data_IF_307698426156
#
_entry.id   IF_307698426156
#
_cell.length_a   1.000
_cell.length_b   1.000
_cell.length_c   1.000
_cell.angle_alpha   90.00
_cell.angle_beta   90.00
_cell.angle_gamma   90.00
#
_symmetry.space_group_name_H-M   'P 1'
#
loop_
_entity.id
_entity.type
_entity.pdbx_description
1 polymer ?
#
# COMPACT_ATOMS: atom_id res chain seq x y z
N UNK A 1 28.29 59.50 70.56
CA UNK A 1 28.80 58.41 69.85
C UNK A 1 27.28 57.16 69.67
N UNK A 2 27.09 56.84 68.91
CA UNK A 2 26.54 55.62 68.38
C UNK A 2 25.96 55.89 66.76
N UNK A 3 26.60 55.69 66.04
CA UNK A 3 25.63 55.48 64.96
C UNK A 3 25.33 54.15 64.41
N UNK A 4 24.14 54.03 64.29
CA UNK A 4 23.38 52.23 63.94
C UNK A 4 23.31 52.05 62.63
N UNK A 5 23.88 50.94 62.33
CA UNK A 5 24.06 49.95 61.09
C UNK A 5 23.32 49.85 60.73
N UNK A 6 22.62 50.40 58.89
CA UNK A 6 21.66 49.45 58.63
C UNK A 6 22.17 48.17 58.00
N UNK A 7 20.94 47.08 58.13
CA UNK A 7 21.20 45.99 57.24
C UNK A 7 20.51 45.96 56.14
N UNK A 8 21.00 45.65 54.96
CA UNK A 8 20.31 45.74 53.48
C UNK A 8 19.61 44.25 53.45
N UNK A 9 18.50 43.70 53.27
CA UNK A 9 17.78 42.67 53.19
C UNK A 9 17.83 42.43 51.45
N UNK A 10 18.30 41.42 51.18
CA UNK A 10 17.86 41.19 49.63
C UNK A 10 16.52 40.46 49.52
N UNK A 11 15.77 40.70 48.67
CA UNK A 11 14.66 39.99 48.59
C UNK A 11 14.93 39.20 47.46
N UNK A 12 14.88 37.95 47.67
CA UNK A 12 15.06 37.16 46.32
C UNK A 12 13.17 36.38 46.21
N UNK A 13 13.17 37.25 44.74
CA UNK A 13 12.26 36.66 43.89
C UNK A 13 12.07 35.84 43.27
N UNK A 14 11.45 34.09 43.91
CA UNK A 14 11.49 33.07 43.15
C UNK A 14 9.99 33.43 42.18
N UNK A 15 10.39 33.28 40.90
CA UNK A 15 9.29 33.00 39.66
C UNK A 15 9.16 31.57 39.55
N UNK A 16 8.01 31.32 40.22
CA UNK A 16 7.79 29.65 39.58
C UNK A 16 7.27 29.91 38.24
N UNK A 17 7.90 29.29 37.18
CA UNK A 17 7.28 28.81 35.78
C UNK A 17 5.98 28.07 35.64
N UNK A 18 4.97 28.51 35.45
CA UNK A 18 3.97 27.36 35.42
C UNK A 18 3.98 26.98 33.95
N UNK A 19 4.68 26.08 33.27
CA UNK A 19 4.23 25.56 32.06
C UNK A 19 3.22 25.12 32.10
N UNK A 20 2.44 25.14 31.30
CA UNK A 20 1.01 24.86 30.79
C UNK A 20 1.72 23.78 30.02
N UNK A 21 1.73 22.49 30.15
CA UNK A 21 1.70 21.12 29.02
C UNK A 21 0.27 21.08 28.40
N UNK A 22 0.35 22.03 27.31
CA UNK A 22 -1.00 22.09 25.84
C UNK A 22 -0.59 20.33 25.60
N UNK A 23 -1.28 19.29 25.73
CA UNK A 23 -1.39 17.91 25.64
C UNK A 23 -2.14 18.41 24.38
N UNK A 24 -1.38 18.42 22.78
CA UNK A 24 -2.33 18.50 21.56
C UNK A 24 -2.70 16.62 21.98
N UNK A 25 -4.09 16.71 21.31
CA UNK A 25 -4.69 15.95 21.18
C UNK A 25 -4.59 15.63 19.83
N UNK A 26 -3.47 14.71 18.82
CA UNK A 26 -3.04 14.38 17.97
C UNK A 26 -4.89 13.52 17.50
N UNK A 27 -5.57 14.18 16.59
CA UNK A 27 -6.54 13.41 16.11
C UNK A 27 -6.14 12.78 14.79
N UNK A 28 -6.10 11.03 15.11
CA UNK A 28 -6.09 10.48 13.85
C UNK A 28 -6.88 10.76 12.99
N UNK A 29 -5.99 10.81 11.20
CA UNK A 29 -6.94 10.85 10.18
C UNK A 29 -7.74 9.87 10.11
N UNK A 30 -8.72 9.40 10.61
CA UNK A 30 -9.74 8.72 10.11
C UNK A 30 -10.53 9.10 8.64
N UNK A 31 -11.03 8.43 7.90
CA UNK A 31 -12.25 8.60 7.00
C UNK A 31 -13.38 7.60 7.51
N UNK A 32 -14.95 8.09 7.45
CA UNK A 32 -15.87 7.12 6.87
C UNK A 32 -16.10 6.60 6.11
N UNK A 33 -15.65 6.95 4.70
CA UNK A 33 -16.03 6.33 3.70
C UNK A 33 -14.38 6.13 2.80
N UNK A 34 -14.04 4.54 2.37
CA UNK A 34 -13.25 4.55 1.83
C UNK A 34 -13.70 3.58 0.43
N UNK A 35 -12.96 3.92 -0.72
CA UNK A 35 -13.06 3.19 -2.12
C UNK A 35 -11.62 2.31 -2.81
N UNK A 36 -11.72 1.45 -2.39
CA UNK A 36 -10.08 1.01 -2.99
C UNK A 36 -10.54 0.06 -4.25
N UNK A 37 -9.55 0.02 -4.98
CA UNK A 37 -9.31 -0.34 -6.30
C UNK A 37 -7.95 -0.61 -6.76
N UNK A 38 -7.62 -1.79 -6.91
CA UNK A 38 -7.03 -2.88 -7.15
C UNK A 38 -6.84 -4.28 -7.25
N UNK A 39 -6.00 -5.09 -7.33
CA UNK A 39 -6.05 -6.06 -7.31
C UNK A 39 -6.09 -7.27 -6.41
N UNK A 40 -5.61 -8.12 -6.43
CA UNK A 40 -5.71 -9.63 -5.73
C UNK A 40 -5.29 -9.15 -4.17
N UNK A 41 -4.33 -8.17 -3.83
CA UNK A 41 -4.00 -7.62 -2.55
C UNK A 41 -5.10 -7.17 -2.12
N UNK A 42 -5.94 -6.37 -2.59
CA UNK A 42 -7.37 -5.88 -2.19
C UNK A 42 -8.42 -6.26 -2.27
N UNK A 43 -8.83 -7.37 -3.45
CA UNK A 43 -9.87 -7.88 -3.97
C UNK A 43 -10.41 -8.79 -2.25
N UNK A 44 -11.82 -8.62 -2.16
CA UNK A 44 -13.13 -9.03 -1.59
C UNK A 44 -13.67 -9.15 -2.27
N UNK A 45 -14.36 -10.72 -2.78
CA UNK A 45 -15.56 -10.66 -3.81
C UNK A 45 -15.83 -10.00 -4.81
N UNK A 46 -14.58 -9.16 -5.44
CA UNK A 46 -14.61 -8.41 -6.72
C UNK A 46 -14.43 -9.24 -7.69
N UNK A 47 -13.40 -9.93 -8.34
CA UNK A 47 -13.71 -11.15 -8.98
C UNK A 47 -14.61 -12.17 -9.48
N UNK A 48 -15.11 -12.68 -8.07
CA UNK A 48 -15.70 -13.68 -7.64
C UNK A 48 -17.20 -13.12 -8.25
N UNK A 49 -17.89 -11.47 -8.14
CA UNK A 49 -19.22 -11.33 -8.66
C UNK A 49 -19.06 -11.50 -9.85
N UNK A 50 -18.32 -11.50 -10.86
CA UNK A 50 -17.88 -11.37 -12.50
C UNK A 50 -18.39 -12.64 -13.27
N UNK A 51 -17.72 -14.08 -12.37
CA UNK A 51 -16.82 -15.29 -12.86
C UNK A 51 -18.37 -15.95 -12.21
N UNK A 52 -19.02 -15.94 -11.27
CA UNK A 52 -19.72 -16.97 -10.35
C UNK A 52 -20.89 -17.02 -10.95
N UNK A 53 -21.51 -16.19 -11.96
CA UNK A 53 -22.65 -16.34 -12.80
C UNK A 53 -22.45 -17.21 -13.62
N UNK A 54 -20.73 -17.01 -14.36
CA UNK A 54 -20.22 -17.50 -15.45
C UNK A 54 -19.67 -19.01 -15.11
N UNK A 55 -19.30 -19.40 -13.66
CA UNK A 55 -17.88 -20.39 -13.88
C UNK A 55 -18.80 -21.41 -13.10
N UNK A 56 -20.24 -20.68 -12.23
CA UNK A 56 -20.29 -21.63 -10.67
C UNK A 56 -19.39 -20.90 -9.64
N UNK A 57 -19.42 -21.32 -8.34
CA UNK A 57 -18.74 -21.31 -7.51
C UNK A 57 -17.56 -21.98 -7.21
N UNK A 58 -16.81 -21.21 -6.28
CA UNK A 58 -15.29 -22.21 -6.50
C UNK A 58 -15.32 -23.61 -5.48
N UNK A 59 -14.85 -24.17 -6.15
CA UNK A 59 -14.50 -25.31 -4.93
C UNK A 59 -13.57 -25.93 -5.48
N UNK A 60 -12.40 -26.33 -3.87
CA UNK A 60 -10.78 -26.68 -3.98
C UNK A 60 -11.17 -28.08 -4.86
N UNK A 61 -11.91 -28.94 -4.82
CA UNK A 61 -11.98 -30.42 -4.85
C UNK A 61 -12.35 -30.80 -6.14
N UNK A 62 -13.31 -30.17 -6.57
CA UNK A 62 -14.23 -30.64 -7.89
C UNK A 62 -13.61 -29.04 -8.78
N UNK A 63 -13.21 -28.01 -8.77
CA UNK A 63 -13.39 -26.95 -9.41
C UNK A 63 -11.54 -25.74 -8.74
N UNK A 64 -10.53 -26.39 -8.77
CA UNK A 64 -9.60 -25.98 -8.06
C UNK A 64 -8.30 -24.64 -8.93
N UNK A 65 -9.46 -24.37 -10.25
CA UNK A 65 -8.64 -23.49 -10.90
C UNK A 65 -10.32 -22.31 -10.76
N UNK A 66 -11.09 -22.27 -9.93
CA UNK A 66 -12.52 -21.94 -9.63
C UNK A 66 -12.12 -20.60 -9.54
N UNK A 67 -13.41 -19.73 -9.23
CA UNK A 67 -12.88 -18.21 -8.84
C UNK A 67 -12.91 -18.10 -7.25
N UNK A 68 -11.58 -17.62 -6.49
CA UNK A 68 -11.97 -17.42 -4.67
C UNK A 68 -12.87 -16.03 -4.67
N UNK A 69 -13.38 -15.87 -3.45
CA UNK A 69 -13.84 -14.79 -2.32
C UNK A 69 -12.80 -13.87 -2.40
N UNK A 70 -11.54 -14.50 -1.86
CA UNK A 70 -10.50 -13.64 -1.73
C UNK A 70 -8.98 -14.56 -1.50
N UNK A 71 -7.92 -13.77 -1.84
CA UNK A 71 -6.82 -14.20 -2.30
C UNK A 71 -5.75 -14.01 -1.31
N UNK A 72 -6.45 -14.75 0.59
CA UNK A 72 -5.59 -14.58 1.30
C UNK A 72 -6.13 -15.93 1.89
N UNK A 73 -6.05 -16.26 2.89
CA UNK A 73 -6.86 -17.19 4.62
C UNK A 73 -7.58 -16.69 5.24
N UNK A 74 -7.84 -15.03 4.64
CA UNK A 74 -9.25 -14.65 5.63
C UNK A 74 -8.92 -13.20 5.42
N UNK A 75 -9.74 -12.25 5.44
CA UNK A 75 -9.93 -10.59 5.41
C UNK A 75 -8.54 -10.28 4.67
N UNK A 76 -8.21 -9.05 3.85
CA UNK A 76 -7.37 -8.54 3.42
C UNK A 76 -7.36 -7.68 3.58
N UNK A 77 -6.25 -6.37 4.01
CA UNK A 77 -6.06 -4.85 4.37
C UNK A 77 -6.97 -3.97 4.21
N UNK A 78 -7.98 -4.02 3.44
CA UNK A 78 -8.60 -3.18 3.52
C UNK A 78 -9.55 -3.26 4.33
N UNK A 79 -10.57 -4.34 4.37
CA UNK A 79 -12.05 -4.57 5.04
C UNK A 79 -11.20 -4.52 6.72
N UNK A 80 -9.66 -4.75 7.40
CA UNK A 80 -9.24 -4.78 8.89
C UNK A 80 -9.00 -2.89 8.57
N UNK A 81 -8.23 -2.60 7.73
CA UNK A 81 -8.48 -0.75 7.81
C UNK A 81 -9.79 -0.13 8.00
N UNK A 82 -11.08 -0.12 7.43
CA UNK A 82 -12.47 -0.11 7.24
C UNK A 82 -12.74 -0.55 8.49
N UNK A 83 -12.27 -1.63 9.15
CA UNK A 83 -12.79 -1.96 10.60
C UNK A 83 -12.22 -0.78 11.61
N UNK A 84 -11.13 -0.97 11.77
CA UNK A 84 -10.59 -0.18 12.58
C UNK A 84 -10.92 1.39 12.47
N UNK A 85 -11.35 2.20 11.74
CA UNK A 85 -12.16 3.23 11.51
C UNK A 85 -14.13 3.50 11.55
N UNK A 86 -13.98 2.29 12.04
CA UNK A 86 -15.40 1.81 11.66
C UNK A 86 -16.00 2.75 10.22
N UNK A 87 -15.08 2.50 9.65
CA UNK A 87 -15.91 3.05 7.94
C UNK A 87 -16.20 2.26 6.89
N UNK A 88 -17.66 3.14 6.16
CA UNK A 88 -17.87 2.41 5.06
C UNK A 88 -16.60 1.69 3.86
N UNK A 89 -16.96 0.58 3.99
CA UNK A 89 -15.97 -0.19 2.14
C UNK A 89 -16.64 -0.30 1.31
N UNK A 90 -16.27 0.40 0.33
CA UNK A 90 -16.69 0.55 -1.45
C UNK A 90 -15.26 -0.57 -1.82
N UNK A 91 -15.78 -1.77 -1.89
CA UNK A 91 -14.10 -2.22 -2.18
C UNK A 91 -14.45 -2.84 -4.06
N UNK A 92 -13.40 -2.28 -4.59
CA UNK A 92 -14.06 -2.32 -6.31
C UNK A 92 -12.70 -2.87 -6.52
N UNK A 93 -11.99 -3.73 -5.69
CA UNK A 93 -10.20 -4.15 -6.74
C UNK A 93 -10.84 -6.03 -6.86
N UNK A 94 -10.13 -5.74 -8.14
CA UNK A 94 -10.65 -7.24 -8.83
C UNK A 94 -8.88 -8.10 -8.77
N UNK A 95 -9.37 -9.37 -8.34
CA UNK A 95 -7.67 -10.20 -8.35
C UNK A 95 -7.48 -10.72 -9.53
N UNK A 96 -6.16 -10.69 -10.17
CA UNK A 96 -5.44 -10.43 -11.61
C UNK A 96 -5.95 -9.46 -11.97
N UNK A 97 -6.18 -7.99 -11.69
CA UNK A 97 -6.24 -6.87 -12.49
C UNK A 97 -4.96 -6.21 -12.76
N UNK A 98 -4.13 -5.76 -14.06
CA UNK A 98 -3.51 -5.31 -14.48
C UNK A 98 -3.74 -3.76 -14.26
N UNK A 99 -3.12 -2.94 -14.61
CA UNK A 99 -2.94 -1.61 -14.69
C UNK A 99 -4.31 -1.37 -16.35
N UNK A 100 -3.83 -2.42 -16.87
CA UNK A 100 -4.61 -2.55 -18.32
C UNK A 100 -4.79 -4.07 -18.21
N UNK A 101 -5.99 -4.05 -18.65
CA UNK A 101 -6.95 -5.65 -18.82
C UNK A 101 -6.40 -6.62 -17.48
N UNK A 102 -6.32 -8.14 -17.27
CA UNK A 102 -6.53 -8.84 -16.38
C UNK A 102 -4.75 -10.02 -17.19
N UNK A 103 -4.91 -10.51 -16.02
CA UNK A 103 -3.33 -11.51 -15.85
C UNK A 103 -3.88 -13.01 -16.62
N UNK A 104 -4.92 -13.46 -16.17
CA UNK A 104 -5.92 -14.41 -17.01
C UNK A 104 -6.60 -14.06 -18.24
N UNK A 105 -5.32 -15.16 -18.78
CA UNK A 105 -6.23 -14.61 -20.25
C UNK A 105 -7.79 -15.35 -20.87
N UNK A 106 -8.19 -15.82 -20.43
CA UNK A 106 -9.70 -16.34 -19.99
C UNK A 106 -10.45 -15.66 -19.90
N UNK A 107 -10.07 -14.76 -18.82
CA UNK A 107 -11.12 -13.44 -18.17
C UNK A 107 -10.80 -12.31 -18.90
N UNK A 108 -9.19 -11.80 -19.64
CA UNK A 108 -9.14 -10.93 -20.55
C UNK A 108 -9.42 -11.43 -21.97
N UNK A 109 -9.68 -12.19 -22.68
CA UNK A 109 -11.19 -12.51 -23.36
C UNK A 109 -12.16 -12.36 -23.57
N UNK A 110 -13.04 -12.47 -21.93
CA UNK A 110 -14.72 -12.30 -21.70
C UNK A 110 -14.35 -10.87 -21.95
N UNK A 111 -13.78 -10.04 -21.40
CA UNK A 111 -13.21 -8.69 -21.51
C UNK A 111 -13.28 -7.87 -22.97
N UNK A 112 -12.51 -8.86 -23.64
CA UNK A 112 -12.47 -8.18 -25.06
C UNK A 112 -13.43 -8.83 -25.92
N UNK A 113 -14.32 -9.79 -25.68
CA UNK A 113 -15.71 -9.97 -26.06
C UNK A 113 -16.97 -9.24 -25.91
N UNK A 114 -16.78 -8.47 -25.18
CA UNK A 114 -17.79 -7.86 -24.57
C UNK A 114 -18.93 -8.85 -23.10
N UNK A 115 -18.41 -9.39 -22.69
CA UNK A 115 -18.86 -10.77 -21.14
C UNK A 115 -19.00 -9.93 -20.75
N UNK A 116 -17.38 -9.38 -20.43
CA UNK A 116 -17.42 -8.72 -18.70
C UNK A 116 -16.90 -7.28 -19.09
N UNK A 117 -17.22 -6.49 -18.36
CA UNK A 117 -16.68 -5.20 -18.23
C UNK A 117 -14.80 -4.77 -18.53
N UNK A 118 -14.35 -3.96 -18.36
CA UNK A 118 -12.98 -3.93 -18.08
C UNK A 118 -12.65 -3.77 -16.63
N UNK A 119 -11.83 -5.40 -16.44
CA UNK A 119 -11.17 -5.06 -15.15
C UNK A 119 -10.32 -4.86 -14.87
N UNK A 120 -9.08 -4.08 -15.25
CA UNK A 120 -7.91 -3.14 -14.83
C UNK A 120 -8.39 -1.80 -14.26
N UNK A 121 -7.41 -1.35 -13.69
CA UNK A 121 -7.51 -0.10 -13.02
C UNK A 121 -8.66 0.88 -13.45
N UNK A 122 -8.44 1.17 -15.03
CA UNK A 122 -9.32 2.12 -15.71
C UNK A 122 -10.78 1.56 -15.96
N UNK A 123 -10.76 0.37 -15.99
CA UNK A 123 -12.36 -0.31 -16.01
C UNK A 123 -12.67 -0.22 -14.56
N UNK A 124 -12.25 -0.50 -13.16
CA UNK A 124 -12.81 -0.14 -12.22
C UNK A 124 -13.42 1.17 -11.56
N UNK A 125 -12.08 2.27 -11.72
CA UNK A 125 -12.53 3.44 -12.27
C UNK A 125 -13.73 3.91 -12.74
N UNK A 126 -13.96 3.34 -14.24
CA UNK A 126 -14.84 3.76 -14.78
C UNK A 126 -16.68 3.67 -14.59
N UNK A 127 -16.18 2.05 -14.27
CA UNK A 127 -17.63 1.61 -13.61
C UNK A 127 -18.03 2.07 -12.44
N UNK A 128 -17.34 2.80 -11.43
CA UNK A 128 -17.08 3.35 -10.56
C UNK A 128 -17.87 4.91 -10.20
N UNK A 129 -17.19 4.99 -11.53
CA UNK A 129 -17.68 6.90 -11.85
C UNK A 129 -19.42 6.70 -12.95
N UNK A 130 -19.38 5.52 -13.18
CA UNK A 130 -21.02 5.32 -14.02
C UNK A 130 -22.26 5.08 -12.71
N UNK A 131 -21.63 4.48 -11.80
CA UNK A 131 -22.80 4.16 -10.87
C UNK A 131 -23.08 4.80 -10.07
N UNK A 132 -21.73 5.79 -9.34
CA UNK A 132 -21.69 6.94 -8.47
C UNK A 132 -22.46 8.02 -9.28
N UNK A 133 -22.07 8.50 -10.09
CA UNK A 133 -22.06 9.79 -10.82
C UNK A 133 -21.06 10.81 -9.51
N UNK A 134 -21.93 12.27 -10.25
CA UNK A 134 -20.83 13.19 -9.93
C UNK A 134 -21.24 14.32 -9.58
N UNK A 135 -21.08 15.38 -8.33
CA UNK A 135 -19.69 15.03 -7.81
C UNK A 135 -19.32 13.93 -6.63
N UNK A 136 -18.21 13.40 -6.98
CA UNK A 136 -17.31 12.49 -5.67
C UNK A 136 -17.20 13.01 -4.57
N UNK A 137 -17.67 12.51 -3.52
CA UNK A 137 -17.35 12.53 -2.10
C UNK A 137 -15.62 13.54 -1.85
N UNK A 138 -15.76 13.85 -1.41
CA UNK A 138 -14.51 15.19 -0.95
C UNK A 138 -13.81 14.84 0.72
N UNK A 139 -14.85 13.96 1.33
CA UNK A 139 -14.36 13.00 2.12
C UNK A 139 -13.93 11.49 2.12
N UNK A 140 -14.45 11.05 1.42
CA UNK A 140 -13.86 10.14 1.04
C UNK A 140 -12.60 9.59 1.02
N UNK A 141 -11.78 8.29 1.37
CA UNK A 141 -10.59 8.20 1.03
C UNK A 141 -10.71 7.00 -0.49
N UNK A 142 -9.90 7.67 -1.58
CA UNK A 142 -10.12 6.75 -2.53
C UNK A 142 -8.57 6.04 -2.95
N UNK A 143 -8.16 4.97 -3.05
CA UNK A 143 -7.34 4.02 -2.48
C UNK A 143 -6.82 3.20 -3.94
N UNK A 144 -5.63 3.70 -4.45
CA UNK A 144 -4.88 3.18 -5.89
C UNK A 144 -3.99 2.15 -5.12
N UNK A 145 -4.17 0.77 -5.49
CA UNK A 145 -3.25 -0.39 -5.06
C UNK A 145 -2.91 -1.37 -6.20
N UNK A 146 -2.14 -0.80 -7.24
CA UNK A 146 -1.99 -1.96 -8.44
C UNK A 146 -0.55 -1.97 -9.09
N UNK A 147 -0.71 -2.82 -10.08
CA UNK A 147 0.76 -2.99 -10.88
C UNK A 147 1.18 -4.37 -10.65
N UNK A 148 1.00 -4.60 -9.24
CA UNK A 148 2.10 -6.16 -9.12
C UNK A 148 1.98 -7.14 -10.13
N UNK A 149 0.38 -7.16 -10.85
CA UNK A 149 0.39 -8.22 -11.77
C UNK A 149 1.27 -7.96 -13.28
N UNK A 150 1.25 -6.46 -13.44
CA UNK A 150 2.29 -6.25 -14.41
C UNK A 150 3.25 -6.82 -14.53
N UNK A 151 4.02 -6.40 -13.56
CA UNK A 151 5.15 -7.27 -13.20
C UNK A 151 5.16 -8.83 -13.40
N UNK A 152 4.17 -9.31 -12.54
CA UNK A 152 4.33 -11.13 -12.98
C UNK A 152 4.42 -10.92 -14.13
N UNK A 153 3.16 -11.20 -15.09
CA UNK A 153 3.14 -10.95 -16.38
C UNK A 153 4.18 -10.47 -17.12
N UNK A 154 5.12 -9.71 -17.12
CA UNK A 154 6.41 -9.39 -18.04
C UNK A 154 7.37 -10.08 -17.00
N UNK A 155 7.53 -10.70 -16.27
CA UNK A 155 8.58 -11.54 -15.58
C UNK A 155 8.39 -12.93 -15.72
N UNK A 156 7.23 -13.57 -16.43
CA UNK A 156 6.57 -14.39 -16.63
C UNK A 156 7.09 -14.49 -18.30
N UNK A 157 6.96 -13.72 -19.00
CA UNK A 157 7.60 -13.54 -20.72
C UNK A 157 6.00 -13.21 -21.03
N UNK A 158 5.07 -13.21 -20.45
CA UNK A 158 3.92 -13.38 -20.82
C UNK A 158 3.39 -11.72 -21.29
N UNK A 159 3.95 -10.75 -21.11
CA UNK A 159 3.71 -9.27 -21.82
C UNK A 159 3.89 -9.09 -22.98
N UNK A 160 3.50 -8.17 -23.51
CA UNK A 160 3.58 -7.80 -25.09
C UNK A 160 4.51 -6.61 -25.17
N UNK A 161 4.89 -6.19 -23.97
CA UNK A 161 6.12 -5.20 -23.41
C UNK A 161 6.96 -5.99 -24.07
N UNK A 162 8.44 -4.62 -24.88
CA UNK A 162 9.21 -5.22 -25.44
C UNK A 162 11.05 -5.25 -24.43
N UNK A 163 10.41 -3.89 -23.35
CA UNK A 163 11.32 -3.90 -22.42
C UNK A 163 10.40 -3.32 -21.39
N UNK A 164 10.94 -3.84 -19.65
CA UNK A 164 10.82 -3.47 -18.26
C UNK A 164 10.38 -2.36 -18.26
N UNK A 165 10.95 -0.88 -19.05
CA UNK A 165 10.98 0.48 -18.68
C UNK A 165 9.75 0.88 -19.56
N UNK A 166 9.16 -0.25 -20.90
CA UNK A 166 7.97 0.35 -21.45
C UNK A 166 6.62 -0.29 -20.87
N UNK A 167 6.42 -1.20 -20.20
CA UNK A 167 5.84 -2.16 -19.26
C UNK A 167 5.42 -1.13 -17.90
N UNK A 168 6.85 -0.48 -17.41
CA UNK A 168 6.82 0.63 -16.26
C UNK A 168 6.01 1.68 -16.82
N UNK A 169 6.18 2.59 -17.91
CA UNK A 169 5.76 3.15 -18.13
C UNK A 169 4.41 3.05 -18.71
N UNK A 170 4.06 2.35 -19.14
CA UNK A 170 2.54 2.17 -19.64
C UNK A 170 1.49 1.97 -18.36
N UNK A 171 2.02 1.14 -17.65
CA UNK A 171 1.42 1.25 -16.10
C UNK A 171 1.31 2.06 -15.25
N UNK A 172 2.35 2.97 -15.17
CA UNK A 172 2.17 4.79 -14.68
C UNK A 172 1.12 5.39 -15.05
N UNK A 173 1.39 5.43 -16.21
CA UNK A 173 0.42 6.28 -17.01
C UNK A 173 -1.21 5.84 -17.03
N UNK A 174 -1.53 4.27 -16.57
CA UNK A 174 -2.88 3.94 -16.46
C UNK A 174 -3.27 4.44 -14.69
N UNK A 175 -2.35 4.36 -14.06
CA UNK A 175 -2.35 4.78 -12.50
C UNK A 175 -2.70 6.17 -12.63
N UNK A 176 -1.42 6.96 -13.19
CA UNK A 176 -2.06 8.30 -13.09
C UNK A 176 -3.46 9.31 -14.23
N UNK A 177 -3.23 8.26 -14.88
CA UNK A 177 -4.74 8.87 -15.33
C UNK A 177 -6.23 7.99 -14.60
N UNK A 178 -6.12 7.12 -13.69
CA UNK A 178 -6.90 7.07 -12.75
C UNK A 178 -7.24 7.58 -11.54
N UNK A 179 -5.70 8.29 -11.45
CA UNK A 179 -5.94 9.36 -10.45
C UNK A 179 -6.01 10.59 -10.83
N UNK A 180 -6.23 10.94 -12.26
CA UNK A 180 -6.52 12.25 -12.67
C UNK A 180 -8.08 12.13 -12.89
N UNK A 181 -8.77 10.88 -13.43
CA UNK A 181 -10.14 10.69 -13.71
C UNK A 181 -10.96 10.71 -12.08
N UNK A 182 -10.31 10.13 -11.23
CA UNK A 182 -11.30 10.21 -10.13
C UNK A 182 -11.28 11.53 -9.64
N UNK A 183 -9.79 13.02 -9.74
CA UNK A 183 -9.82 13.87 -8.99
C UNK A 183 -10.75 14.64 -9.87
N UNK A 184 -10.80 14.83 -11.35
CA UNK A 184 -11.78 15.74 -12.11
C UNK A 184 -13.21 15.60 -11.77
N UNK A 185 -13.65 13.78 -11.75
CA UNK A 185 -14.83 13.86 -10.75
C UNK A 185 -15.07 13.99 -9.56
N UNK A 186 -14.33 15.01 -9.00
CA UNK A 186 -14.12 15.69 -7.24
C UNK A 186 -13.89 14.94 -6.53
N UNK A 187 -12.90 13.89 -6.28
CA UNK A 187 -11.90 13.33 -5.34
C UNK A 187 -11.02 13.95 -4.81
N UNK A 188 -10.77 14.05 -3.66
CA UNK A 188 -9.49 14.76 -3.08
C UNK A 188 -8.87 14.40 -1.86
N UNK A 189 -8.91 13.07 -1.56
CA UNK A 189 -8.14 12.53 -0.67
C UNK A 189 -7.99 10.76 -1.27
N UNK A 190 -6.25 10.94 -1.25
CA UNK A 190 -6.00 9.58 -1.91
C UNK A 190 -4.99 8.81 -1.06
N UNK A 191 -5.23 7.31 -1.22
CA UNK A 191 -4.13 7.16 -0.67
C UNK A 191 -3.51 6.37 -1.91
N UNK A 192 -2.38 5.86 -2.28
CA UNK A 192 -1.10 5.47 -3.59
C UNK A 192 -0.27 4.58 -2.10
N UNK A 193 -0.21 3.38 -2.90
CA UNK A 193 0.78 2.32 -2.46
C UNK A 193 1.56 1.80 -2.89
N UNK A 194 2.43 1.83 -2.62
CA UNK A 194 3.59 0.77 -3.66
C UNK A 194 3.34 -0.47 -3.46
N UNK A 195 4.13 -1.37 -4.25
CA UNK A 195 3.95 -3.07 -4.59
C UNK A 195 4.80 -3.73 -3.52
N UNK A 196 4.50 -4.49 -3.24
CA UNK A 196 5.88 -5.17 -2.33
C UNK A 196 6.76 -5.64 -3.49
N UNK A 197 7.76 -6.42 -2.61
CA UNK A 197 9.07 -6.88 -2.85
C UNK A 197 8.60 -8.51 -4.04
N UNK A 198 8.19 -8.31 -5.59
CA UNK A 198 7.84 -9.76 -6.27
C UNK A 198 8.86 -10.86 -5.86
N UNK A 199 10.04 -10.59 -5.92
CA UNK A 199 11.42 -11.14 -5.59
C UNK A 199 11.76 -11.78 -4.61
N UNK A 200 11.29 -11.24 -3.63
CA UNK A 200 10.91 -11.99 -1.98
C UNK A 200 10.01 -12.93 -1.80
N UNK A 201 9.07 -13.15 -2.63
CA UNK A 201 7.81 -14.16 -2.65
C UNK A 201 8.45 -15.50 -3.12
N UNK A 202 7.55 -16.41 -2.02
CA UNK A 202 8.07 -17.95 -2.38
C UNK A 202 7.51 -18.40 -4.03
N UNK A 203 7.30 -17.57 -5.03
CA UNK A 203 6.71 -17.93 -6.24
C UNK A 203 8.72 -18.33 -6.64
N UNK A 204 9.04 -16.63 -6.58
CA UNK A 204 10.09 -15.92 -7.46
C UNK A 204 11.41 -16.67 -6.47
N UNK A 205 11.64 -16.90 -5.62
CA UNK A 205 12.27 -17.36 -4.67
C UNK A 205 12.71 -19.25 -4.93
N UNK A 206 11.39 -19.70 -5.62
CA UNK A 206 11.43 -21.08 -5.94
C UNK A 206 12.28 -21.20 -7.51
N UNK A 207 11.93 -20.08 -8.23
CA UNK A 207 12.60 -19.84 -9.21
C UNK A 207 14.35 -19.72 -9.17
N UNK A 208 14.82 -19.72 -8.43
CA UNK A 208 16.41 -19.31 -8.10
C UNK A 208 16.55 -17.99 -7.82
N UNK A 209 17.88 -17.51 -6.92
CA UNK A 209 18.38 -16.06 -6.65
C UNK A 209 18.34 -15.44 -7.62
N UNK A 210 18.80 -15.93 -8.86
CA UNK A 210 19.00 -14.64 -9.67
C UNK A 210 17.46 -13.88 -10.70
N UNK A 211 16.58 -15.43 -10.01
CA UNK A 211 15.00 -14.83 -10.80
C UNK A 211 14.33 -13.86 -9.75
N UNK A 212 14.39 -14.11 -8.23
CA UNK A 212 14.42 -13.20 -7.30
C UNK A 212 15.03 -12.05 -7.32
N UNK A 213 16.09 -12.00 -7.39
CA UNK A 213 16.85 -10.78 -7.89
C UNK A 213 16.54 -9.91 -9.02
N UNK A 214 16.27 -10.21 -9.81
CA UNK A 214 15.81 -9.42 -11.23
C UNK A 214 14.77 -9.17 -11.22
N UNK A 215 13.35 -9.54 -10.19
CA UNK A 215 11.92 -9.33 -9.78
C UNK A 215 12.06 -8.43 -8.69
N UNK A 216 12.68 -8.51 -7.77
CA UNK A 216 12.90 -7.01 -6.94
C UNK A 216 13.44 -5.81 -7.60
N UNK A 217 14.37 -6.01 -8.62
CA UNK A 217 14.73 -4.49 -9.57
C UNK A 217 13.89 -4.23 -10.46
N UNK A 218 12.54 -5.24 -10.48
CA UNK A 218 11.77 -4.59 -11.43
C UNK A 218 10.40 -4.06 -10.20
N UNK A 219 10.47 -4.91 -8.92
CA UNK A 219 9.86 -3.76 -7.72
C UNK A 219 9.64 -2.37 -7.84
N UNK A 220 11.36 -2.67 -7.52
CA UNK A 220 11.74 -1.20 -6.97
C UNK A 220 11.80 -0.36 -7.97
N UNK A 221 12.11 -0.32 -9.82
CA UNK A 221 11.93 0.47 -10.46
C UNK A 221 10.49 0.81 -10.57
N UNK A 222 9.27 0.03 -10.62
CA UNK A 222 8.20 0.40 -10.80
C UNK A 222 7.68 1.29 -9.85
N UNK A 223 8.36 1.63 -8.29
CA UNK A 223 8.15 1.89 -7.21
C UNK A 223 8.76 3.32 -6.68
N UNK A 224 9.76 3.39 -8.05
CA UNK A 224 10.40 4.78 -7.80
C UNK A 224 9.50 5.39 -8.69
N UNK A 225 9.19 4.51 -10.54
CA UNK A 225 8.47 5.06 -11.06
C UNK A 225 6.92 5.78 -10.82
N UNK A 226 6.77 5.34 -10.05
CA UNK A 226 5.35 5.31 -9.69
C UNK A 226 5.03 6.73 -8.59
N UNK A 227 5.83 6.38 -7.41
CA UNK A 227 6.85 7.48 -6.46
C UNK A 227 6.78 8.99 -7.07
N UNK A 228 7.83 9.12 -8.21
CA UNK A 228 8.15 10.28 -9.03
C UNK A 228 6.75 10.38 -9.75
N UNK A 229 5.93 9.91 -10.65
CA UNK A 229 4.64 10.21 -10.75
C UNK A 229 3.68 10.75 -9.93
N UNK A 230 3.18 10.34 -9.13
CA UNK A 230 2.50 10.61 -7.72
C UNK A 230 2.67 11.85 -7.47
N UNK A 231 3.95 12.14 -7.09
CA UNK A 231 4.25 13.20 -6.60
C UNK A 231 4.34 14.47 -7.59
N UNK A 232 4.67 14.31 -9.17
CA UNK A 232 4.34 14.78 -10.33
C UNK A 232 2.69 15.74 -10.14
N UNK A 233 2.04 14.48 -10.24
CA UNK A 233 0.81 14.67 -10.01
C UNK A 233 -0.09 15.77 -9.05
N UNK A 234 0.68 15.40 -7.97
CA UNK A 234 0.44 16.40 -6.59
C UNK A 234 1.06 17.79 -6.51
N UNK A 235 2.26 17.80 -7.63
CA UNK A 235 2.67 19.36 -8.11
C UNK A 235 1.65 19.96 -8.80
N UNK A 236 1.14 19.09 -9.88
CA UNK A 236 0.42 19.98 -10.67
C UNK A 236 -1.74 20.12 -10.65
N UNK A 237 -1.84 19.64 -9.74
CA UNK A 237 -2.96 19.94 -8.78
C UNK A 237 -3.02 20.64 -8.15
N UNK A 238 -4.15 20.91 -7.05
CA UNK A 238 -4.37 21.57 -6.22
C UNK A 238 -5.56 21.25 -5.19
N UNK A 239 -5.45 21.68 -4.22
CA UNK A 239 -6.71 21.17 -3.05
C UNK A 239 -6.84 19.62 -3.09
N UNK A 240 -6.08 18.84 -3.42
CA UNK A 240 -5.73 17.31 -2.69
C UNK A 240 -4.64 17.19 -1.89
N UNK A 241 -5.08 15.52 -0.88
CA UNK A 241 -4.42 15.37 -0.41
C UNK A 241 -4.36 14.24 -0.51
N UNK A 242 -2.49 14.03 -0.75
CA UNK A 242 -2.26 12.38 -1.29
C UNK A 242 -1.51 11.39 -0.18
N UNK A 243 -2.04 10.20 0.66
CA UNK A 243 -1.33 9.95 1.24
C UNK A 243 -0.25 8.78 0.43
N UNK A 244 0.97 8.08 0.92
CA UNK A 244 1.63 7.97 0.25
C UNK A 244 2.24 6.09 1.43
N UNK A 245 2.10 4.90 1.11
CA UNK A 245 2.36 3.69 2.02
C UNK A 245 3.57 3.13 0.97
N UNK A 246 4.48 2.90 1.94
CA UNK A 246 5.33 2.17 1.36
C UNK A 246 5.71 0.69 1.99
N UNK A 247 4.95 -0.25 1.11
CA UNK A 247 5.01 -1.55 1.43
C UNK A 247 6.08 -2.56 1.15
N UNK A 248 6.86 -2.08 0.46
CA UNK A 248 7.64 -2.54 -0.04
C UNK A 248 9.04 -2.92 1.16
N UNK A 249 8.82 -1.53 1.58
CA UNK A 249 10.04 -1.57 2.78
C UNK A 249 9.20 -2.27 3.90
N UNK A 250 7.68 -1.99 4.49
CA UNK A 250 7.32 -2.04 5.19
C UNK A 250 7.43 -3.74 5.07
N UNK A 251 7.67 -4.65 4.47
CA UNK A 251 7.14 -6.13 4.27
C UNK A 251 8.69 -6.35 4.55
N UNK A 252 9.71 -5.71 3.80
CA UNK A 252 10.96 -6.25 4.07
C UNK A 252 11.34 -5.97 6.02
N UNK A 253 10.70 -5.32 6.87
CA UNK A 253 10.61 -4.72 7.83
C UNK A 253 10.09 -5.96 9.04
N UNK A 254 8.95 -6.92 8.52
CA UNK A 254 8.59 -7.74 9.01
C UNK A 254 9.43 -8.83 8.66
N UNK A 255 9.57 -8.90 8.08
CA UNK A 255 10.50 -10.16 7.40
C UNK A 255 11.83 -10.75 8.54
N UNK A 256 12.77 -9.01 8.51
CA UNK A 256 13.64 -8.66 9.45
C UNK A 256 13.92 -8.97 10.50
N UNK A 257 12.47 -8.33 11.42
CA UNK A 257 12.50 -8.58 12.65
C UNK A 257 12.06 -9.95 12.78
N UNK A 258 11.59 -10.88 12.73
CA UNK A 258 11.37 -12.32 12.76
C UNK A 258 9.82 -12.03 13.13
N UNK A 259 8.85 -11.30 12.53
CA UNK A 259 7.57 -11.17 13.21
C UNK A 259 6.96 -13.08 12.91
N UNK A 260 7.00 -13.34 11.76
CA UNK A 260 6.61 -15.06 11.30
C UNK A 260 7.98 -15.76 11.25
N UNK A 261 7.89 -16.51 11.54
CA UNK A 261 8.80 -18.18 11.64
C UNK A 261 9.19 -18.24 10.17
N UNK A 262 8.19 -18.25 9.27
CA UNK A 262 8.60 -18.73 8.39
C UNK A 262 7.80 -17.53 6.88
N UNK A 263 9.17 -16.74 6.14
CA UNK A 263 8.92 -15.83 5.37
C UNK A 263 8.88 -15.79 4.02
N UNK A 264 9.54 -17.69 3.69
CA UNK A 264 10.12 -17.84 2.44
C UNK A 264 9.09 -19.31 1.82
N UNK A 265 8.25 -19.73 2.36
CA UNK A 265 7.45 -20.44 2.38
C UNK A 265 6.15 -20.32 2.65
N UNK A 266 5.03 -21.41 2.66
CA UNK A 266 3.72 -21.11 1.94
C UNK A 266 3.00 -21.50 2.78
N UNK A 267 1.37 -21.00 3.99
CA UNK A 267 0.67 -21.57 4.40
C UNK A 267 -0.20 -22.48 3.48
N UNK A 268 -0.91 -22.49 2.36
CA UNK A 268 -1.11 -23.54 1.18
C UNK A 268 -0.15 -24.39 0.94
N UNK A 269 -0.06 -25.63 1.10
CA UNK A 269 0.29 -26.98 0.31
C UNK A 269 -0.01 -26.99 -0.93
N UNK A 270 1.42 -26.18 -1.79
CA UNK A 270 1.48 -26.44 -3.23
C UNK A 270 2.00 -27.50 -3.70
N UNK A 271 1.72 -27.90 -4.95
CA UNK A 271 2.00 -29.26 -5.68
C UNK A 271 3.40 -28.34 -6.88
N UNK A 272 4.15 -29.23 -7.21
CA UNK A 272 5.70 -29.20 -8.40
C UNK A 272 4.94 -27.45 -9.41
N UNK A 273 3.44 -27.71 -10.03
CA UNK A 273 3.50 -26.93 -10.20
C UNK A 273 2.59 -26.16 -9.76
N UNK A 274 2.54 -25.52 -8.69
CA UNK A 274 2.08 -24.09 -7.72
C UNK A 274 0.79 -24.34 -7.35
N UNK A 275 0.20 -25.63 -7.94
CA UNK A 275 -1.32 -25.37 -7.52
C UNK A 275 -1.75 -25.99 -5.88
N UNK A 276 -3.23 -25.52 -5.77
CA UNK A 276 -3.65 -25.70 -4.74
C UNK A 276 -3.96 -27.48 -4.16
N UNK A 277 -2.91 -27.88 -3.05
CA UNK A 277 -3.53 -29.03 -2.87
C UNK A 277 -4.70 -29.70 -2.07
N UNK A 278 -5.61 -28.66 -1.48
CA UNK A 278 -6.43 -28.53 -0.46
C UNK A 278 -5.50 -28.73 0.62
N UNK A 279 -4.52 -29.01 1.25
CA UNK A 279 -3.38 -29.35 2.57
C UNK A 279 -3.12 -27.77 2.67
N UNK A 280 -2.76 -27.91 4.34
CA UNK A 280 -2.04 -26.67 4.80
C UNK A 280 -1.11 -26.74 5.92
N UNK A 281 -0.31 -26.22 5.85
CA UNK A 281 1.07 -26.15 6.39
C UNK A 281 0.53 -25.51 8.16
N UNK A 282 0.63 -25.60 8.83
CA UNK A 282 0.00 -25.51 10.18
C UNK A 282 1.37 -25.24 11.47
N UNK A 283 1.30 -23.69 12.12
CA UNK A 283 -0.42 -22.75 12.24
C UNK A 283 -0.17 -21.44 11.48
N UNK A 284 -0.98 -21.23 10.99
CA UNK A 284 -1.01 -20.16 9.65
C UNK A 284 -0.62 -18.89 10.48
N UNK A 285 -0.20 -18.47 11.38
CA UNK A 285 0.14 -17.34 12.15
C UNK A 285 1.49 -17.70 11.90
N UNK A 286 2.37 -18.82 11.76
CA UNK A 286 3.76 -18.64 11.24
C UNK A 286 4.10 -18.17 9.94
N UNK A 287 3.29 -17.93 8.66
CA UNK A 287 3.34 -17.38 8.00
C UNK A 287 3.36 -16.21 6.88
N UNK A 288 4.30 -15.23 6.39
CA UNK A 288 3.73 -14.34 6.14
C UNK A 288 2.79 -14.65 4.71
N UNK A 289 3.27 -15.24 3.95
CA UNK A 289 3.01 -15.80 2.57
C UNK A 289 1.47 -17.15 2.80
N UNK A 290 0.52 -16.64 2.09
CA UNK A 290 -0.71 -17.65 1.87
C UNK A 290 -0.31 -18.63 0.99
N UNK A 291 -0.10 -18.16 -0.31
CA UNK A 291 0.43 -19.07 -1.09
C UNK A 291 1.54 -18.41 -1.94
N UNK A 292 1.87 -18.77 -3.03
CA UNK A 292 2.90 -18.44 -3.99
C UNK A 292 3.47 -16.62 -3.71
N UNK A 293 2.45 -16.09 -3.95
CA UNK A 293 2.48 -14.58 -4.09
C UNK A 293 1.96 -13.42 -3.20
N UNK A 294 1.02 -14.41 -2.20
CA UNK A 294 -0.11 -13.40 -1.74
C UNK A 294 -0.22 -13.83 -0.21
N UNK A 295 0.20 -12.38 1.01
CA UNK A 295 0.17 -12.44 2.03
C UNK A 295 -0.84 -13.63 3.25
N UNK A 296 -0.46 -14.00 3.95
CA UNK A 296 -1.69 -14.13 5.02
C UNK A 296 -2.40 -13.20 5.68
N UNK A 297 -3.97 -13.89 5.84
CA UNK A 297 -4.77 -12.80 6.36
C UNK A 297 -3.92 -11.96 8.18
N UNK A 298 -2.92 -12.36 8.68
CA UNK A 298 -2.22 -12.16 9.47
C UNK A 298 -1.42 -10.57 8.94
N UNK A 299 -0.59 -11.45 7.62
CA UNK A 299 -0.03 -9.84 7.65
C UNK A 299 -0.70 -8.45 7.06
N UNK A 300 -1.71 -9.34 6.09
CA UNK A 300 -3.04 -7.98 5.81
C UNK A 300 -3.45 -7.59 6.89
N UNK A 301 -3.84 -7.61 8.12
CA UNK A 301 -4.28 -7.23 9.21
C UNK A 301 -2.81 -6.17 9.86
N UNK A 302 -1.45 -6.62 9.75
CA UNK A 302 -0.35 -5.96 10.08
C UNK A 302 -0.25 -4.72 9.31
N UNK A 303 -0.29 -4.89 7.68
CA UNK A 303 -0.49 -3.79 7.29
C UNK A 303 -1.37 -3.03 7.06
N UNK A 304 -2.64 -3.21 7.39
CA UNK A 304 -3.41 -2.68 7.81
C UNK A 304 -3.56 -1.76 8.97
N UNK A 305 -2.41 -2.00 10.37
CA UNK A 305 -2.35 -1.16 11.22
C UNK A 305 -0.93 -0.20 10.91
N UNK A 306 -0.30 -1.05 10.10
CA UNK A 306 0.72 0.39 9.36
C UNK A 306 0.13 1.13 8.65
N UNK A 307 -0.82 1.29 7.76
CA UNK A 307 -1.35 1.92 6.99
C UNK A 307 -2.54 3.09 7.87
N UNK A 308 -3.04 2.47 8.49
CA UNK A 308 -3.32 3.49 10.07
C UNK A 308 -2.45 4.16 10.11
N UNK A 309 -1.12 3.75 10.63
CA UNK A 309 -0.21 4.66 11.39
C UNK A 309 0.53 5.64 10.38
N UNK A 310 0.43 5.53 9.19
CA UNK A 310 1.02 6.16 8.39
C UNK A 310 -0.03 7.87 7.94
N UNK A 311 -0.58 7.12 8.26
CA UNK A 311 -2.23 8.67 7.87
C UNK A 311 -2.45 9.03 9.03
N UNK A 312 -2.02 8.80 10.57
CA UNK A 312 -1.93 9.34 11.47
C UNK A 312 -0.39 10.49 11.49
N UNK A 313 0.36 10.07 11.10
CA UNK A 313 1.59 10.88 10.71
C UNK A 313 1.25 11.78 9.84
N UNK A 314 0.79 12.05 9.19
CA UNK A 314 0.40 12.75 8.03
C UNK A 314 -0.66 13.90 8.09
N UNK A 315 -1.33 13.78 9.44
CA UNK A 315 -2.12 15.38 10.11
C UNK A 315 -1.28 15.75 10.89
N UNK A 316 -0.30 15.73 10.75
CA UNK A 316 0.75 16.81 11.88
C UNK A 316 1.68 17.55 10.63
N UNK A 317 1.45 17.64 9.84
CA UNK A 317 2.74 18.23 9.13
C UNK A 317 1.73 19.30 7.64
N UNK A 318 1.67 20.39 7.25
CA UNK A 318 0.80 21.25 6.43
C UNK A 318 1.15 20.16 4.98
N UNK A 319 -0.10 19.38 4.40
CA UNK A 319 0.24 19.31 2.96
C UNK A 319 1.38 19.09 2.03
N UNK A 320 1.94 17.96 2.67
CA UNK A 320 3.23 18.58 1.43
C UNK A 320 3.67 16.75 1.86
N UNK A 321 3.35 15.87 0.27
CA UNK A 321 4.06 14.43 0.26
C UNK A 321 4.96 13.88 0.94
N UNK A 322 4.26 13.48 2.47
CA UNK A 322 5.05 12.61 3.20
C UNK A 322 5.74 11.19 3.13
N UNK A 323 6.95 11.12 2.05
CA UNK A 323 7.48 9.96 2.52
C UNK A 323 8.67 9.52 3.34
N UNK A 324 8.06 8.39 4.16
CA UNK A 324 8.72 8.27 5.29
C UNK A 324 10.27 7.60 4.60
N UNK A 325 11.19 8.64 5.37
CA UNK A 325 12.69 8.24 4.65
C UNK A 325 13.31 6.79 4.94
N UNK A 326 13.24 6.32 4.19
CA UNK A 326 14.15 5.14 4.30
C UNK A 326 15.68 5.13 5.04
N UNK A 327 15.60 4.62 6.55
CA UNK A 327 16.74 4.19 7.14
C UNK A 327 17.54 3.10 6.77
N UNK A 328 18.41 3.60 5.86
CA UNK A 328 19.22 2.39 5.16
C UNK A 328 20.15 1.74 5.98
N UNK A 329 21.34 0.90 6.46
CA UNK A 329 22.19 0.72 6.87
C UNK A 329 23.53 1.24 6.52
N UNK A 330 24.03 1.98 7.79
CA UNK A 330 25.24 2.86 7.06
C UNK A 330 26.23 1.67 7.78
N UNK A 331 27.13 0.55 6.50
CA UNK A 331 27.55 -0.18 6.86
C UNK A 331 29.49 0.91 6.69
N UNK A 332 29.70 1.24 7.95
CA UNK A 332 31.59 1.32 7.81
C UNK A 332 31.46 1.44 9.50
N UNK A 333 32.55 0.54 9.28
CA UNK A 333 33.66 0.61 10.43
C UNK A 333 34.61 1.19 11.22
N UNK A 334 34.48 2.18 11.69
CA UNK A 334 35.47 3.79 12.47
C UNK A 334 34.82 3.59 13.97
N UNK A 335 36.14 3.21 14.74
CA UNK A 335 35.75 3.66 15.79
C UNK A 335 35.89 5.42 16.76
N UNK A 336 35.03 5.83 16.89
CA UNK A 336 35.13 7.10 17.31
C UNK A 336 34.11 7.94 18.23
N UNK A 337 34.23 8.09 19.38
CA UNK A 337 33.26 9.03 20.45
C UNK A 337 33.29 10.41 19.65
N UNK A 338 31.89 10.59 18.89
CA UNK A 338 31.65 11.90 18.64
C UNK A 338 30.44 12.19 18.35
N UNK A 339 29.95 13.41 19.16
CA UNK A 339 28.82 13.63 19.21
C UNK A 339 27.76 13.88 18.03
N UNK A 340 26.28 13.43 17.67
CA UNK A 340 24.89 13.37 16.84
C UNK A 340 24.83 14.81 16.48
N UNK A 341 24.94 15.37 15.64
CA UNK A 341 24.39 16.70 15.23
C UNK A 341 23.39 16.34 14.22
N UNK A 342 22.18 16.22 15.10
CA UNK A 342 21.14 15.88 13.85
C UNK A 342 20.71 17.69 13.04
N UNK A 343 21.28 17.07 11.46
CA UNK A 343 20.71 18.25 10.84
C UNK A 343 19.65 18.21 10.14
N UNK A 344 18.45 18.79 10.71
CA UNK A 344 17.31 18.94 9.89
C UNK A 344 17.42 19.85 8.38
N UNK A 345 17.37 19.07 7.83
CA UNK A 345 17.11 19.46 6.08
C UNK A 345 15.86 20.55 6.30
N UNK A 346 16.45 21.62 6.16
CA UNK A 346 14.97 22.82 6.10
C UNK A 346 14.47 22.33 4.47
N UNK A 347 13.29 21.91 4.05
CA UNK A 347 12.80 22.04 3.50
C UNK A 347 12.01 23.45 3.47
N UNK A 348 11.82 23.98 2.86
CA UNK A 348 11.24 25.65 2.49
C UNK A 348 9.80 25.20 1.78
N UNK A 349 9.05 25.33 2.76
CA UNK A 349 7.37 25.18 2.42
C UNK A 349 6.69 26.79 2.02
N UNK A 350 6.79 27.34 1.02
CA UNK A 350 6.08 28.75 1.07
C UNK A 350 5.15 28.83 1.53
N UNK A 351 4.23 29.48 3.26
CA UNK A 351 3.23 29.81 3.39
C UNK A 351 3.13 30.75 2.36
N UNK A 352 1.84 30.82 1.56
CA UNK A 352 1.05 32.14 0.72
C UNK A 352 -0.52 32.50 1.44
N UNK A 353 -0.30 33.48 1.96
CA UNK A 353 -1.47 33.98 2.80
C UNK A 353 -2.89 33.76 2.49
#
# INVERSE_FOLDING_TARGET
MNMGRVRNGVVVFACTLITIIWTASASAVTYDRMVVFGDSLSDHYGLYTYLEPITGAYDAVTNPDGVREVWSNGDVWAEYLATLWNAELDNRAIAGAMTQGHENSAVQAMTDSGTLPALGIRGQVNTYLDETGQPLSDNTLYVIWIGGNDLLVYGEGRSDAATAEEMISDAITNITAALGQLYDAGARKFLVMNLPDIGATPAYLNLGSDAGTAATALSESFNSALHSAVKAFAESENDETIHWTDVFTFLHQITDDGTFANTTGTYLVLDEEGRDTGAVNEPASDYLYWNGIHPTTRTHSLLADFVDEQLDDDSGSDSCFIGAAAFGPVSGSVWGWGALLLGVGAVSCRRKK
#
